data_IF_964911510701
#
_entry.id   IF_964911510701
#
_cell.length_a   1.000
_cell.length_b   1.000
_cell.length_c   1.000
_cell.angle_alpha   90.00
_cell.angle_beta   90.00
_cell.angle_gamma   90.00
#
_symmetry.space_group_name_H-M   'P 1'
#
loop_
_entity.id
_entity.type
_entity.pdbx_description
1 polymer ?
#
# COMPACT_ATOMS: atom_id res chain seq x y z
N UNK A 1 -34.89 0.00 33.56
CA UNK A 1 -35.00 -1.21 33.58
C UNK A 1 -36.42 -1.82 32.78
N UNK A 2 -35.92 -2.66 32.19
CA UNK A 2 -36.39 -4.04 31.65
C UNK A 2 -35.31 -4.68 30.35
N UNK A 3 -34.53 -5.84 30.87
CA UNK A 3 -33.73 -7.11 30.36
C UNK A 3 -35.05 -7.93 29.64
N UNK A 4 -34.93 -7.77 28.21
CA UNK A 4 -35.35 -9.23 27.48
C UNK A 4 -34.12 -10.02 27.02
N UNK A 5 -34.30 -11.18 27.89
CA UNK A 5 -33.19 -12.60 27.75
C UNK A 5 -34.12 -12.97 26.61
N UNK A 6 -33.39 -13.16 24.91
CA UNK A 6 -33.76 -14.34 24.19
C UNK A 6 -32.94 -15.43 24.56
N UNK A 7 -32.94 -16.72 24.94
CA UNK A 7 -32.46 -18.08 25.22
C UNK A 7 -31.25 -18.30 23.66
N UNK A 8 -30.26 -18.64 23.97
CA UNK A 8 -29.37 -19.63 23.30
C UNK A 8 -29.72 -20.92 23.12
N UNK A 9 -30.19 -21.18 21.92
CA UNK A 9 -30.18 -23.19 21.82
C UNK A 9 -28.65 -23.51 21.08
N UNK A 10 -28.76 -24.22 21.94
CA UNK A 10 -27.19 -24.82 22.06
C UNK A 10 -27.59 -25.96 20.42
N UNK A 11 -26.72 -26.01 19.93
CA UNK A 11 -26.90 -27.29 18.66
C UNK A 11 -25.70 -28.13 18.77
N UNK A 12 -25.97 -29.33 18.94
CA UNK A 12 -25.08 -30.65 19.30
C UNK A 12 -24.35 -31.00 18.36
N UNK A 13 -23.49 -31.18 17.91
CA UNK A 13 -22.10 -31.43 16.97
C UNK A 13 -22.29 -33.31 16.62
N UNK A 14 -22.77 -33.99 15.88
CA UNK A 14 -22.75 -35.30 15.86
C UNK A 14 -21.98 -35.72 14.25
N UNK A 15 -21.15 -36.50 14.22
CA UNK A 15 -21.02 -36.76 12.90
C UNK A 15 -19.88 -36.62 11.99
N UNK A 16 -18.62 -36.62 11.79
CA UNK A 16 -17.58 -37.67 11.49
C UNK A 16 -18.22 -37.73 9.85
N UNK A 17 -16.51 -37.53 9.13
CA UNK A 17 -16.05 -38.37 8.08
C UNK A 17 -16.15 -37.39 6.56
N UNK A 18 -14.59 -37.16 6.69
CA UNK A 18 -14.25 -36.61 4.92
C UNK A 18 -14.22 -35.96 4.23
N UNK A 19 -13.04 -35.32 3.22
CA UNK A 19 -12.79 -34.89 2.01
C UNK A 19 -13.81 -33.32 2.30
N UNK A 20 -12.32 -32.07 1.79
CA UNK A 20 -12.40 -30.94 1.65
C UNK A 20 -11.74 -30.83 -0.16
N UNK A 21 -12.56 -31.25 -0.72
CA UNK A 21 -12.13 -30.56 -2.41
C UNK A 21 -13.44 -29.68 -2.73
N UNK A 22 -13.02 -28.49 -3.26
CA UNK A 22 -13.70 -27.81 -4.39
C UNK A 22 -14.95 -26.92 -4.41
N UNK A 23 -14.85 -25.67 -4.51
CA UNK A 23 -15.76 -25.07 -5.49
C UNK A 23 -17.33 -24.18 -5.22
N UNK A 24 -17.11 -23.24 -5.09
CA UNK A 24 -18.58 -22.71 -4.98
C UNK A 24 -18.22 -21.49 -5.22
N UNK A 25 -18.00 -20.96 -6.70
CA UNK A 25 -19.70 -20.09 -7.17
C UNK A 25 -20.36 -19.41 -7.25
N UNK A 26 -20.69 -18.27 -7.44
CA UNK A 26 -21.05 -16.58 -8.18
C UNK A 26 -22.31 -16.48 -7.15
N UNK A 27 -22.38 -15.90 -6.34
CA UNK A 27 -23.51 -14.86 -6.11
C UNK A 27 -23.58 -13.80 -6.50
N UNK A 28 -24.44 -13.37 -7.10
CA UNK A 28 -25.04 -12.05 -7.57
C UNK A 28 -25.92 -11.15 -6.43
N UNK A 29 -25.13 -10.12 -6.32
CA UNK A 29 -26.42 -8.77 -5.55
C UNK A 29 -26.17 -7.61 -5.84
N UNK A 30 -26.80 -7.47 -7.38
CA UNK A 30 -27.10 -6.25 -7.25
C UNK A 30 -28.01 -5.51 -6.42
N UNK A 31 -27.81 -4.39 -5.70
CA UNK A 31 -28.02 -3.41 -4.81
C UNK A 31 -28.53 -2.01 -5.32
N UNK A 32 -29.48 -1.86 -6.60
CA UNK A 32 -30.34 -0.88 -6.61
C UNK A 32 -30.13 0.78 -6.45
N UNK A 33 -29.89 1.50 -7.26
CA UNK A 33 -30.35 3.24 -7.16
C UNK A 33 -31.26 3.49 -6.62
N UNK A 34 -31.89 3.93 -5.44
CA UNK A 34 -32.81 4.66 -5.00
C UNK A 34 -32.60 5.90 -5.36
N UNK A 35 -33.69 6.69 -6.55
CA UNK A 35 -33.64 7.98 -6.77
C UNK A 35 -35.02 8.58 -6.08
N UNK A 36 -34.78 9.76 -5.20
CA UNK A 36 -35.96 10.74 -4.69
C UNK A 36 -37.28 10.59 -4.65
N UNK A 37 -37.26 11.23 -3.58
CA UNK A 37 -38.69 11.62 -3.33
C UNK A 37 -39.05 13.41 -2.43
N UNK A 38 -39.22 14.31 -3.19
CA UNK A 38 -38.84 15.95 -2.57
C UNK A 38 -40.33 16.25 -1.85
N UNK A 39 -40.40 16.84 -0.85
CA UNK A 39 -42.07 17.22 -0.14
C UNK A 39 -41.40 17.85 1.20
N UNK A 40 -41.28 18.84 1.88
CA UNK A 40 -42.19 20.64 1.26
C UNK A 40 -43.07 21.27 2.15
N UNK A 41 -42.79 22.55 2.32
CA UNK A 41 -42.90 23.33 3.17
C UNK A 41 -42.56 23.67 4.79
N UNK A 42 -42.19 24.79 5.08
CA UNK A 42 -42.94 26.46 4.83
C UNK A 42 -41.70 27.32 5.69
N UNK A 43 -41.07 28.65 5.31
CA UNK A 43 -41.88 29.64 5.55
C UNK A 43 -40.79 30.70 5.29
N UNK A 44 -39.88 31.59 4.50
CA UNK A 44 -41.03 33.17 4.07
C UNK A 44 -40.17 33.65 5.53
N UNK A 45 -39.44 34.91 5.10
CA UNK A 45 -39.47 36.34 4.94
C UNK A 45 -38.62 37.24 4.13
N UNK A 46 -38.25 37.45 2.87
CA UNK A 46 -38.20 38.55 2.67
C UNK A 46 -36.37 39.36 2.14
N UNK A 47 -35.94 38.84 0.90
CA UNK A 47 -35.26 40.34 0.22
C UNK A 47 -34.30 41.17 0.60
N UNK A 48 -33.57 41.63 0.11
CA UNK A 48 -33.12 42.00 -1.61
C UNK A 48 -31.89 41.37 -2.16
N UNK A 49 -32.03 41.65 -3.75
CA UNK A 49 -31.05 41.41 -4.44
C UNK A 49 -29.50 41.83 -4.15
N UNK A 50 -28.64 41.50 -4.46
CA UNK A 50 -27.27 41.88 -5.31
C UNK A 50 -26.20 40.90 -5.98
N UNK A 51 -26.28 40.66 -7.20
CA UNK A 51 -24.22 40.29 -7.37
C UNK A 51 -24.06 38.77 -7.65
N UNK A 52 -24.05 38.51 -8.87
CA UNK A 52 -23.22 37.30 -9.37
C UNK A 52 -22.23 37.38 -8.52
N UNK A 53 -21.69 35.89 -7.98
CA UNK A 53 -20.83 35.18 -8.11
C UNK A 53 -20.63 33.46 -8.44
N UNK A 54 -20.43 33.25 -9.98
CA UNK A 54 -20.31 31.77 -10.01
C UNK A 54 -18.57 31.79 -9.21
N UNK A 55 -18.74 30.83 -8.23
CA UNK A 55 -17.11 30.66 -7.57
C UNK A 55 -17.26 29.24 -8.33
N UNK A 56 -16.59 29.17 -9.29
CA UNK A 56 -15.89 27.78 -9.71
C UNK A 56 -15.70 26.39 -8.66
N UNK A 57 -16.78 25.86 -9.16
CA UNK A 57 -17.24 24.23 -8.84
C UNK A 57 -15.37 23.81 -9.20
N UNK A 58 -14.46 23.93 -8.59
CA UNK A 58 -13.02 23.07 -8.70
C UNK A 58 -13.57 21.60 -8.92
N UNK A 59 -12.96 20.97 -9.53
CA UNK A 59 -13.23 19.53 -10.18
C UNK A 59 -11.84 19.02 -9.09
N UNK A 60 -12.06 18.75 -7.94
CA UNK A 60 -10.93 17.55 -6.92
C UNK A 60 -10.57 16.61 -8.11
N UNK A 61 -9.88 16.74 -8.48
CA UNK A 61 -9.33 15.42 -9.38
C UNK A 61 -9.00 14.12 -8.73
N UNK A 62 -9.92 13.37 -8.16
CA UNK A 62 -9.57 12.42 -8.13
C UNK A 62 -8.87 11.16 -9.34
N UNK A 63 -7.80 11.00 -8.68
CA UNK A 63 -6.55 10.78 -9.22
C UNK A 63 -7.14 9.43 -8.82
N UNK A 64 -7.81 8.49 -10.05
CA UNK A 64 -7.87 7.19 -9.90
C UNK A 64 -6.69 6.45 -10.10
N UNK A 65 -5.98 5.87 -8.89
CA UNK A 65 -4.67 5.34 -8.20
C UNK A 65 -5.58 3.81 -9.15
N UNK A 66 -4.54 3.34 -10.68
CA UNK A 66 -5.07 2.10 -10.84
C UNK A 66 -4.91 0.98 -9.88
N UNK A 67 -5.41 -0.34 -9.66
CA UNK A 67 -6.15 -1.47 -9.26
C UNK A 67 -4.33 -2.26 -9.19
N UNK A 68 -3.89 -1.93 -10.45
CA UNK A 68 -2.43 -2.62 -10.37
C UNK A 68 -1.50 -2.22 -10.07
N UNK A 69 -1.35 -0.83 -9.59
CA UNK A 69 -0.60 0.34 -9.00
C UNK A 69 -0.66 -0.18 -7.29
N UNK A 70 -1.59 -0.37 -6.74
CA UNK A 70 -2.01 -0.78 -5.42
C UNK A 70 -1.41 -1.57 -5.33
N UNK A 71 -2.00 -2.98 -6.35
CA UNK A 71 -0.97 -4.38 -6.12
C UNK A 71 0.17 -4.02 -5.61
N UNK A 72 1.34 -3.32 -6.77
CA UNK A 72 2.41 -3.67 -7.01
C UNK A 72 3.26 -2.99 -5.26
N UNK A 73 2.05 -2.03 -5.07
CA UNK A 73 2.88 -1.45 -3.92
C UNK A 73 2.97 -2.01 -2.80
N UNK A 74 2.29 -2.94 -2.61
CA UNK A 74 1.36 -4.22 -1.59
C UNK A 74 2.87 -5.16 -1.92
N UNK A 75 2.70 -5.25 -3.08
CA UNK A 75 4.24 -6.47 -3.58
C UNK A 75 5.44 -6.09 -2.96
N UNK A 76 5.69 -4.90 -3.66
CA UNK A 76 6.69 -4.03 -3.08
C UNK A 76 6.97 -4.27 -1.47
N UNK A 77 5.96 -3.60 -1.02
CA UNK A 77 6.21 -3.66 1.09
C UNK A 77 6.37 -5.16 0.88
N UNK A 78 5.72 -6.29 0.69
CA UNK A 78 5.94 -7.97 1.05
C UNK A 78 7.77 -8.22 0.91
N UNK A 79 7.95 -7.33 -0.18
CA UNK A 79 9.52 -8.03 -0.75
C UNK A 79 10.66 -7.45 -0.10
N UNK A 80 10.42 -5.42 0.45
CA UNK A 80 11.02 -5.22 1.10
C UNK A 80 11.05 -5.52 2.67
N UNK A 81 9.85 -5.90 2.97
CA UNK A 81 10.05 -6.49 4.37
C UNK A 81 10.57 -7.94 4.42
N UNK A 82 10.88 -8.54 3.50
CA UNK A 82 11.63 -9.97 2.81
C UNK A 82 12.69 -9.97 3.11
N UNK A 83 13.43 -9.00 2.39
CA UNK A 83 15.03 -9.09 2.02
C UNK A 83 15.67 -7.23 2.02
N UNK A 84 15.13 -6.18 2.76
CA UNK A 84 15.72 -5.25 2.98
C UNK A 84 15.34 -4.46 4.46
N UNK A 85 14.42 -4.95 5.24
CA UNK A 85 14.18 -4.17 6.37
C UNK A 85 15.49 -4.21 7.22
N UNK A 86 16.00 -5.35 7.43
CA UNK A 86 17.22 -5.73 8.15
C UNK A 86 18.35 -4.78 8.12
N UNK A 87 18.19 -3.81 6.98
CA UNK A 87 19.14 -3.00 6.82
C UNK A 87 18.45 -1.44 6.42
N UNK A 88 17.75 -1.66 6.28
CA UNK A 88 16.78 -0.57 5.84
C UNK A 88 15.30 -0.30 6.58
N UNK A 89 15.13 -0.41 8.01
CA UNK A 89 13.85 -0.61 8.51
C UNK A 89 13.52 0.99 8.76
N UNK A 90 11.89 1.64 8.20
CA UNK A 90 11.82 2.57 7.86
C UNK A 90 12.42 3.59 6.87
N UNK A 91 13.02 3.03 6.34
CA UNK A 91 14.00 3.70 5.42
C UNK A 91 14.98 3.94 5.98
N UNK A 92 15.66 3.89 6.87
CA UNK A 92 16.84 3.81 7.62
C UNK A 92 17.88 3.19 7.16
N UNK A 93 19.26 3.63 7.65
CA UNK A 93 20.25 2.30 7.26
C UNK A 93 21.21 1.91 8.89
N UNK A 94 21.40 1.05 8.91
CA UNK A 94 21.73 0.28 10.29
C UNK A 94 23.17 0.18 9.88
N UNK A 95 23.77 0.05 8.92
CA UNK A 95 24.90 -0.08 8.53
C UNK A 95 26.14 0.91 8.50
N UNK A 96 25.42 2.31 7.35
CA UNK A 96 26.15 2.93 7.05
C UNK A 96 25.53 3.99 7.24
N UNK A 97 25.73 5.03 8.17
CA UNK A 97 25.20 6.65 8.69
C UNK A 97 25.39 7.09 6.92
N UNK A 98 24.12 8.37 6.11
CA UNK A 98 24.38 8.74 5.37
C UNK A 98 24.44 7.73 3.93
N UNK A 99 23.83 6.93 4.45
CA UNK A 99 23.12 6.48 2.88
C UNK A 99 21.79 5.60 3.31
N UNK A 100 21.01 6.16 3.89
CA UNK A 100 19.46 6.09 4.19
C UNK A 100 19.14 6.25 2.94
N UNK A 101 17.47 5.47 2.61
CA UNK A 101 16.32 5.77 1.63
C UNK A 101 15.61 6.49 1.74
N UNK A 102 16.02 7.38 2.43
CA UNK A 102 15.66 9.50 2.52
C UNK A 102 15.54 9.60 1.55
N UNK A 103 14.86 10.78 1.11
CA UNK A 103 14.86 11.40 -0.22
C UNK A 103 16.46 12.29 -0.24
N UNK A 104 16.49 13.29 0.88
CA UNK A 104 18.04 13.84 1.34
C UNK A 104 19.77 13.01 0.71
N UNK A 105 19.47 11.80 1.57
CA UNK A 105 20.50 11.01 1.42
C UNK A 105 20.63 10.57 0.30
N UNK A 106 19.20 9.82 -1.29
CA UNK A 106 19.42 9.41 -2.33
C UNK A 106 20.11 10.48 -3.33
N UNK A 107 19.50 11.92 -2.90
CA UNK A 107 20.14 12.67 -3.87
C UNK A 107 21.74 13.11 -3.84
N UNK A 108 21.60 13.48 -2.34
CA UNK A 108 23.57 13.50 -1.90
C UNK A 108 24.39 12.50 -2.89
N UNK A 109 23.98 11.00 -2.29
CA UNK A 109 24.73 10.13 -2.68
C UNK A 109 24.73 9.88 -5.22
N UNK A 110 23.75 10.77 -5.15
CA UNK A 110 22.95 10.37 -7.11
C UNK A 110 22.60 8.94 -6.81
N UNK A 111 21.51 8.92 -6.30
CA UNK A 111 20.84 7.40 -6.41
C UNK A 111 19.28 7.85 -6.50
N UNK A 112 18.83 9.07 -6.74
CA UNK A 112 17.32 9.43 -6.14
C UNK A 112 16.39 8.70 -7.55
N UNK A 113 16.72 8.53 -8.83
CA UNK A 113 16.03 7.83 -9.39
C UNK A 113 15.80 6.12 -9.48
N UNK A 114 14.49 5.55 -9.86
CA UNK A 114 14.33 4.55 -10.06
C UNK A 114 15.03 3.64 -10.45
N UNK A 115 15.93 3.84 -11.39
CA UNK A 115 17.25 3.41 -12.64
C UNK A 115 17.99 3.21 -11.86
N UNK A 116 18.81 4.03 -10.65
CA UNK A 116 19.81 4.02 -9.86
C UNK A 116 19.91 3.03 -8.66
N UNK A 117 18.38 3.24 -8.10
CA UNK A 117 18.03 2.56 -7.15
C UNK A 117 17.98 0.64 -7.67
N UNK A 118 17.28 0.64 -8.61
CA UNK A 118 17.37 -1.04 -9.21
C UNK A 118 18.86 -0.92 -9.65
N UNK A 119 19.83 -0.48 -10.17
CA UNK A 119 21.22 -0.73 -10.58
C UNK A 119 21.90 -1.46 -9.09
N UNK A 120 21.81 -0.50 -7.60
CA UNK A 120 22.22 -1.10 -6.38
C UNK A 120 21.49 -1.99 -6.23
N UNK A 121 20.43 -2.42 -6.12
CA UNK A 121 19.30 -3.62 -5.48
C UNK A 121 20.61 -4.18 -6.43
N UNK A 122 20.67 -4.33 -7.73
CA UNK A 122 20.98 -5.24 -8.52
C UNK A 122 21.86 -6.13 -8.03
N UNK A 123 23.03 -5.04 -8.63
CA UNK A 123 24.72 -5.29 -8.28
C UNK A 123 25.43 -5.45 -6.47
N UNK A 124 24.53 -4.67 -5.94
CA UNK A 124 24.85 -3.83 -4.59
C UNK A 124 25.89 -3.04 -4.69
N UNK A 125 26.28 -2.89 -3.50
CA UNK A 125 27.27 -1.86 -3.44
C UNK A 125 28.07 -1.88 -1.67
N UNK A 126 29.58 -1.55 -2.30
CA UNK A 126 30.15 -1.58 -0.44
C UNK A 126 29.25 -2.72 0.18
N UNK A 127 28.88 -2.21 1.19
CA UNK A 127 28.38 -3.63 2.35
C UNK A 127 27.28 -4.09 2.16
N UNK A 128 26.51 -3.23 0.93
CA UNK A 128 24.95 -3.71 0.47
C UNK A 128 25.35 -5.00 -0.42
N UNK A 129 25.13 -6.05 -0.20
CA UNK A 129 25.04 -7.06 -1.24
C UNK A 129 23.97 -6.72 -2.33
N UNK A 130 24.21 -7.41 -3.65
CA UNK A 130 23.45 -7.48 -4.59
C UNK A 130 22.14 -8.85 -4.73
N UNK A 131 21.18 -8.43 -5.02
CA UNK A 131 20.12 -9.35 -5.14
C UNK A 131 19.65 -9.83 -6.71
N UNK A 132 20.42 -8.82 -7.74
CA UNK A 132 20.06 -9.14 -8.91
C UNK A 132 20.83 -11.08 -9.28
N UNK A 133 19.77 -11.89 -10.37
CA UNK A 133 20.48 -13.10 -10.99
C UNK A 133 21.45 -13.04 -11.38
N UNK A 134 21.95 -11.77 -12.06
CA UNK A 134 23.71 -11.94 -12.88
C UNK A 134 24.14 -11.25 -11.80
N UNK A 135 23.73 -10.92 -10.52
CA UNK A 135 25.23 -10.13 -9.81
C UNK A 135 26.47 -11.38 -9.59
N UNK A 136 27.13 -10.25 -9.64
CA UNK A 136 28.72 -11.29 -9.92
C UNK A 136 29.76 -10.41 -9.31
N UNK A 137 31.24 -10.79 -8.41
CA UNK A 137 30.98 -11.83 -8.08
C UNK A 137 30.27 -12.49 -6.87
N UNK A 138 30.21 -13.22 -6.53
CA UNK A 138 29.72 -14.00 -5.47
C UNK A 138 29.27 -13.49 -4.25
N UNK A 139 30.77 -12.67 -3.64
CA UNK A 139 30.87 -12.66 -2.15
C UNK A 139 30.38 -11.04 -2.38
N UNK A 140 30.34 -9.97 -3.85
CA UNK A 140 29.28 -9.14 -3.75
C UNK A 140 27.94 -9.14 -3.46
N UNK A 141 27.31 -10.29 -3.61
CA UNK A 141 25.87 -10.78 -3.69
C UNK A 141 25.78 -11.34 -2.45
N UNK A 142 23.96 -11.26 -2.29
CA UNK A 142 23.48 -12.02 -1.00
C UNK A 142 23.59 -13.41 -1.25
N UNK A 143 23.85 -13.85 -0.34
CA UNK A 143 23.96 -15.27 -0.07
C UNK A 143 22.39 -16.28 0.09
N UNK A 144 21.68 -15.30 -0.05
CA UNK A 144 20.27 -15.86 0.31
C UNK A 144 19.86 -16.17 -1.70
N UNK A 145 18.38 -16.34 -2.06
CA UNK A 145 17.75 -16.23 -3.53
C UNK A 145 17.98 -15.33 -3.99
N UNK A 146 18.05 -15.56 -5.41
CA UNK A 146 18.17 -13.96 -5.65
C UNK A 146 17.17 -13.65 -6.59
N UNK A 147 16.99 -12.32 -6.52
CA UNK A 147 15.98 -11.54 -6.94
C UNK A 147 15.54 -11.97 -8.44
N UNK A 148 14.56 -11.95 -9.02
CA UNK A 148 13.74 -11.50 -10.38
C UNK A 148 13.87 -10.16 -11.02
N UNK A 149 14.25 -9.98 -11.74
CA UNK A 149 14.25 -8.17 -12.30
C UNK A 149 13.19 -7.55 -12.24
N UNK A 150 11.92 -8.18 -12.74
CA UNK A 150 10.41 -7.59 -12.22
C UNK A 150 10.35 -7.23 -10.43
N UNK A 151 10.78 -8.65 -9.85
CA UNK A 151 10.92 -7.87 -8.41
C UNK A 151 11.93 -7.20 -8.08
N UNK A 152 13.06 -6.69 -8.41
CA UNK A 152 14.27 -5.53 -8.54
C UNK A 152 13.30 -4.44 -8.50
N UNK A 153 12.60 -4.28 -9.71
CA UNK A 153 12.00 -3.10 -10.62
C UNK A 153 10.77 -2.68 -9.60
N UNK A 154 10.21 -3.80 -9.11
CA UNK A 154 8.75 -3.23 -7.96
C UNK A 154 9.50 -2.83 -7.25
N UNK A 155 10.96 -3.45 -6.30
CA UNK A 155 11.31 -2.71 -5.21
C UNK A 155 11.56 -1.29 -5.42
N UNK A 156 12.19 -1.20 -6.28
CA UNK A 156 12.52 0.07 -6.80
C UNK A 156 12.29 1.32 -7.27
N UNK A 157 10.73 0.70 -7.49
CA UNK A 157 9.58 1.70 -7.81
C UNK A 157 9.20 2.17 -6.09
N UNK A 158 9.10 1.01 -5.05
CA UNK A 158 8.93 1.13 -3.82
C UNK A 158 9.41 1.67 -3.06
N UNK A 159 10.71 1.75 -3.23
CA UNK A 159 11.71 2.58 -2.60
C UNK A 159 11.54 3.55 -2.59
N UNK A 160 11.61 3.99 -4.34
CA UNK A 160 10.86 5.58 -4.50
C UNK A 160 10.28 6.10 -3.97
N UNK A 161 8.74 5.45 -4.40
CA UNK A 161 7.55 5.96 -3.55
C UNK A 161 7.80 6.57 -2.12
N UNK A 162 7.69 5.78 -1.49
CA UNK A 162 8.50 5.78 0.09
C UNK A 162 9.28 7.12 0.28
N UNK A 163 10.13 7.36 -0.31
CA UNK A 163 11.05 8.33 -0.13
C UNK A 163 10.42 9.32 -0.53
N UNK A 164 9.82 9.39 -1.47
CA UNK A 164 8.91 10.70 -1.69
C UNK A 164 7.92 10.64 -0.67
N UNK A 165 6.95 10.07 -0.09
CA UNK A 165 6.57 9.95 1.00
C UNK A 165 7.24 10.03 2.59
N UNK A 166 8.55 10.29 2.24
CA UNK A 166 9.18 10.38 3.40
C UNK A 166 9.32 9.45 4.63
N UNK A 167 8.91 7.99 3.82
CA UNK A 167 8.87 6.67 5.25
C UNK A 167 7.57 7.16 6.19
N UNK A 168 6.48 7.40 5.72
CA UNK A 168 5.38 7.58 6.80
C UNK A 168 5.39 6.49 7.78
N UNK A 169 5.59 6.83 9.00
CA UNK A 169 5.16 6.02 10.06
C UNK A 169 3.95 5.28 9.91
N UNK A 170 3.85 3.64 10.36
CA UNK A 170 2.59 3.05 10.36
C UNK A 170 2.43 3.52 11.67
N UNK A 171 1.34 4.50 11.89
CA UNK A 171 0.93 4.88 13.72
C UNK A 171 -0.10 3.81 13.78
N UNK A 172 0.54 2.62 14.15
CA UNK A 172 -0.76 1.12 14.77
C UNK A 172 -0.45 -0.16 15.40
N UNK A 173 0.72 0.35 16.05
CA UNK A 173 1.29 -1.08 16.29
C UNK A 173 2.18 -0.50 17.75
N UNK A 174 1.41 -0.21 18.42
CA UNK A 174 2.23 -0.17 20.29
C UNK A 174 2.40 -1.47 20.84
N UNK A 175 3.39 -1.38 20.80
CA UNK A 175 4.07 -2.78 21.56
C UNK A 175 3.57 -3.77 22.05
#
# INVERSE_FOLDING_TARGET
MHFCFCKLKRFEWKGNGKEAETRNAAAALELERKQVCINGTRKSLAFPLMAAALVALSPFSIHAVSLAQTMDVQRGARLFGSACIGCHDTGGNVIQPGATLFRKDLQRNGVETEEEIYKLTYFGKGRMPGFGENCTPRGQCTFGPRLRDEEIKILAEFVKLQADQEWPKIEGIEN
#
